data_IF_676029920010
#
_entry.id   IF_676029920010
#
_cell.length_a   1.000
_cell.length_b   1.000
_cell.length_c   1.000
_cell.angle_alpha   90.00
_cell.angle_beta   90.00
_cell.angle_gamma   90.00
#
_symmetry.space_group_name_H-M   'P 1'
#
loop_
_entity.id
_entity.type
_entity.pdbx_description
1 polymer ?
#
# COMPACT_ATOMS: atom_id res chain seq x y z
N UNK A 1 -37.27 19.55 -23.24
CA UNK A 1 -36.88 18.74 -22.51
C UNK A 1 -35.81 19.50 -22.17
N UNK A 2 -35.67 20.48 -20.97
CA UNK A 2 -34.58 21.72 -21.06
C UNK A 2 -33.85 21.12 -19.88
N UNK A 3 -32.56 21.69 -19.98
CA UNK A 3 -31.67 21.20 -19.27
C UNK A 3 -31.60 21.81 -17.35
N UNK A 4 -32.35 22.60 -16.76
CA UNK A 4 -33.04 22.90 -15.78
C UNK A 4 -33.04 22.26 -14.72
N UNK A 5 -33.02 20.74 -14.79
CA UNK A 5 -33.37 19.61 -13.74
C UNK A 5 -31.98 19.17 -13.13
N UNK A 6 -30.44 19.38 -13.64
CA UNK A 6 -29.68 19.23 -12.84
C UNK A 6 -28.98 20.05 -11.56
N UNK A 7 -29.81 21.16 -11.37
CA UNK A 7 -29.73 22.27 -10.91
C UNK A 7 -30.40 22.15 -9.25
N UNK A 8 -30.82 21.26 -9.15
CA UNK A 8 -32.15 21.12 -7.87
C UNK A 8 -31.89 20.08 -7.13
N UNK A 9 -30.99 19.22 -6.84
CA UNK A 9 -30.47 18.74 -6.06
C UNK A 9 -29.20 18.49 -4.90
N UNK A 10 -29.10 19.84 -4.15
CA UNK A 10 -27.92 20.42 -3.40
C UNK A 10 -28.67 20.27 -1.89
N UNK A 11 -29.59 19.03 -1.32
CA UNK A 11 -30.16 19.50 -0.56
C UNK A 11 -29.21 18.22 0.64
N UNK A 12 -28.35 19.17 1.32
CA UNK A 12 -27.53 18.71 2.65
C UNK A 12 -26.12 17.92 2.38
N UNK A 13 -26.24 17.17 1.36
CA UNK A 13 -24.96 16.41 1.36
C UNK A 13 -23.67 17.35 0.26
N UNK A 14 -22.00 16.72 0.88
CA UNK A 14 -21.51 16.96 -0.35
C UNK A 14 -21.10 15.54 -1.26
N UNK A 15 -21.48 16.01 -2.71
CA UNK A 15 -21.17 15.17 -3.36
C UNK A 15 -20.12 14.10 -3.23
N UNK A 16 -19.18 14.52 -2.69
CA UNK A 16 -18.10 13.05 -1.73
C UNK A 16 -19.10 12.67 -0.81
N UNK A 17 -19.44 12.65 -0.17
CA UNK A 17 -20.44 11.99 0.83
C UNK A 17 -21.05 10.85 0.09
N UNK A 18 -21.88 11.51 -0.68
CA UNK A 18 -22.82 10.88 -2.04
C UNK A 18 -22.02 9.37 -2.45
N UNK A 19 -20.76 9.86 -3.27
CA UNK A 19 -19.90 8.67 -3.84
C UNK A 19 -19.47 7.60 -2.64
N UNK A 20 -19.29 8.65 -1.56
CA UNK A 20 -18.52 7.74 -0.57
C UNK A 20 -19.84 6.87 0.23
N UNK A 21 -20.90 6.85 0.20
CA UNK A 21 -21.76 5.88 0.31
C UNK A 21 -22.27 4.97 -0.82
N UNK A 22 -21.95 5.18 -1.80
CA UNK A 22 -22.16 4.60 -3.32
C UNK A 22 -20.95 3.26 -3.25
N UNK A 23 -20.07 3.71 -2.69
CA UNK A 23 -18.41 3.08 -2.75
C UNK A 23 -18.61 1.81 -1.71
N UNK A 24 -18.77 2.18 -0.61
CA UNK A 24 -19.45 1.60 0.50
C UNK A 24 -20.43 0.76 0.16
N UNK A 25 -21.60 1.06 -0.29
CA UNK A 25 -22.34 0.80 -0.68
C UNK A 25 -22.55 -1.02 -1.48
N UNK A 26 -21.44 -0.69 -2.52
CA UNK A 26 -20.91 -1.72 -3.60
C UNK A 26 -19.38 -2.78 -3.08
N UNK A 27 -19.24 -2.39 -1.67
CA UNK A 27 -18.28 -3.05 -1.25
C UNK A 27 -17.02 -2.96 -1.62
N UNK A 28 -16.84 -2.05 -2.53
CA UNK A 28 -15.24 -1.48 -2.89
C UNK A 28 -14.17 -1.01 -2.23
N UNK A 29 -14.35 -1.06 -0.86
CA UNK A 29 -13.51 -0.62 0.56
C UNK A 29 -13.38 -1.87 1.41
N UNK A 30 -14.17 -3.03 1.00
CA UNK A 30 -13.93 -4.67 1.50
C UNK A 30 -12.62 -4.76 1.54
N UNK A 31 -12.00 -5.35 2.97
CA UNK A 31 -10.60 -5.77 2.86
C UNK A 31 -10.81 -7.55 2.51
N UNK A 32 -9.23 -7.98 1.62
CA UNK A 32 -8.96 -8.65 0.65
C UNK A 32 -8.40 -9.61 1.69
N UNK A 33 -8.62 -10.46 3.06
CA UNK A 33 -7.48 -11.21 3.36
C UNK A 33 -6.60 -12.22 2.44
N UNK A 34 -6.89 -12.77 1.67
CA UNK A 34 -6.86 -13.67 1.32
C UNK A 34 -6.17 -13.60 0.06
N UNK A 35 -6.15 -12.60 -0.48
CA UNK A 35 -5.11 -11.20 -1.39
C UNK A 35 -4.27 -11.63 -0.79
N UNK A 36 -4.17 -10.50 -0.06
CA UNK A 36 -3.21 -10.56 1.23
C UNK A 36 -2.33 -11.52 1.19
N UNK A 37 -2.86 -12.64 1.78
CA UNK A 37 -1.88 -13.68 2.21
C UNK A 37 -1.50 -14.24 1.46
N UNK A 38 -2.05 -14.35 0.26
CA UNK A 38 -1.37 -14.76 -1.14
C UNK A 38 -0.07 -13.85 -1.65
N UNK A 39 -0.22 -12.51 -1.64
CA UNK A 39 0.65 -11.54 -2.09
C UNK A 39 2.07 -11.96 -0.90
N UNK A 40 1.83 -12.36 -0.08
CA UNK A 40 2.82 -12.23 1.33
C UNK A 40 3.66 -13.64 0.79
N UNK A 41 2.78 -14.36 0.64
CA UNK A 41 3.30 -16.12 0.82
C UNK A 41 4.34 -15.98 -0.98
N UNK A 42 3.83 -15.60 -1.89
CA UNK A 42 4.39 -15.19 -3.06
C UNK A 42 5.85 -14.32 -2.77
N UNK A 43 5.44 -13.71 -1.81
CA UNK A 43 7.10 -12.03 -1.79
C UNK A 43 8.21 -12.58 -1.18
N UNK A 44 7.73 -13.71 0.29
CA UNK A 44 8.45 -14.21 0.86
C UNK A 44 9.26 -15.57 0.29
N UNK A 45 8.14 -15.93 -0.80
CA UNK A 45 8.95 -17.37 -1.51
C UNK A 45 9.76 -17.17 -2.61
N UNK A 46 9.28 -16.01 -3.26
CA UNK A 46 10.21 -14.97 -4.19
C UNK A 46 11.65 -14.40 -3.79
N UNK A 47 11.48 -14.08 -2.70
CA UNK A 47 12.68 -13.46 -1.65
C UNK A 47 13.52 -14.61 -1.45
N UNK A 48 13.19 -15.48 -1.20
CA UNK A 48 13.50 -16.93 -0.09
C UNK A 48 14.50 -17.62 -1.59
N UNK A 49 13.78 -17.48 -2.50
CA UNK A 49 14.49 -17.67 -4.17
C UNK A 49 15.66 -17.22 -4.95
N UNK A 50 15.43 -15.96 -4.96
CA UNK A 50 16.39 -14.94 -4.80
C UNK A 50 17.23 -14.74 -3.85
N UNK A 51 17.14 -15.10 -2.73
CA UNK A 51 18.45 -15.47 -1.25
C UNK A 51 19.56 -16.51 -2.26
N UNK A 52 18.89 -17.66 -2.21
CA UNK A 52 19.66 -18.85 -2.57
C UNK A 52 20.19 -18.64 -3.77
N UNK A 53 19.86 -18.64 -4.75
CA UNK A 53 20.19 -17.72 -6.38
C UNK A 53 21.46 -16.74 -6.32
N UNK A 54 21.73 -16.12 -5.01
CA UNK A 54 22.55 -14.71 -4.59
C UNK A 54 23.54 -15.93 -4.01
N UNK A 55 23.34 -16.63 -3.20
CA UNK A 55 24.32 -17.33 -2.36
C UNK A 55 25.08 -18.46 -3.78
N UNK A 56 23.81 -19.38 -4.44
CA UNK A 56 24.32 -19.89 -5.74
C UNK A 56 25.24 -19.44 -6.43
N UNK A 57 24.53 -18.22 -7.14
CA UNK A 57 25.40 -17.81 -8.55
C UNK A 57 27.03 -17.02 -7.72
N UNK A 58 27.32 -16.90 -6.53
CA UNK A 58 28.48 -16.05 -6.08
C UNK A 58 28.94 -15.04 -7.01
N UNK A 59 30.37 -14.95 -7.17
CA UNK A 59 30.64 -13.89 -8.13
C UNK A 59 30.81 -14.04 -9.90
N UNK A 60 29.07 -13.49 -10.05
CA UNK A 60 29.11 -13.86 -11.47
C UNK A 60 28.17 -12.87 -11.63
N UNK A 61 28.55 -12.42 -13.38
CA UNK A 61 27.46 -10.99 -13.90
C UNK A 61 25.98 -11.32 -13.74
N UNK A 62 25.54 -12.52 -13.83
CA UNK A 62 24.23 -13.08 -13.18
C UNK A 62 23.54 -12.75 -12.13
N UNK A 63 24.27 -11.83 -11.49
CA UNK A 63 23.98 -11.27 -9.33
C UNK A 63 23.26 -9.94 -9.78
N UNK A 64 23.84 -9.33 -11.25
CA UNK A 64 22.79 -8.28 -11.70
C UNK A 64 21.24 -8.58 -12.02
N UNK A 65 21.40 -9.51 -12.56
CA UNK A 65 19.48 -10.02 -12.81
C UNK A 65 19.19 -10.62 -11.41
N UNK A 66 19.90 -11.22 -10.70
CA UNK A 66 19.57 -11.14 -9.68
C UNK A 66 19.53 -9.77 -8.40
N UNK A 67 19.79 -9.05 -8.49
CA UNK A 67 19.87 -7.71 -7.68
C UNK A 67 18.66 -6.57 -8.37
N UNK A 68 18.38 -6.96 -9.73
CA UNK A 68 17.61 -6.45 -10.46
C UNK A 68 16.19 -6.45 -9.82
N UNK A 69 15.72 -8.62 -9.78
CA UNK A 69 14.88 -8.71 -9.41
C UNK A 69 14.38 -8.82 -7.94
N UNK A 70 15.74 -8.73 -7.02
CA UNK A 70 15.32 -8.21 -5.86
C UNK A 70 14.94 -6.67 -5.63
N UNK A 71 15.37 -6.18 -6.25
CA UNK A 71 14.85 -4.52 -6.29
C UNK A 71 13.30 -4.53 -6.33
N UNK A 72 12.74 -5.15 -7.81
CA UNK A 72 11.56 -4.93 -7.45
C UNK A 72 10.53 -5.67 -6.52
N UNK A 73 11.11 -6.82 -6.22
CA UNK A 73 10.60 -7.42 -4.97
C UNK A 73 10.90 -6.40 -3.37
N UNK A 74 11.56 -5.78 -3.30
CA UNK A 74 11.72 -4.71 -2.10
C UNK A 74 10.76 -3.77 -2.46
N UNK A 75 10.64 -3.18 -3.68
CA UNK A 75 9.73 -2.73 -3.97
C UNK A 75 8.53 -2.58 -3.79
N UNK A 76 7.92 -4.11 -4.20
CA UNK A 76 7.09 -4.46 -3.58
C UNK A 76 6.14 -4.72 -2.29
N UNK A 77 7.38 -4.85 -1.06
CA UNK A 77 7.47 -5.20 -0.15
C UNK A 77 7.05 -4.02 0.66
N UNK A 78 7.67 -2.54 0.46
CA UNK A 78 7.15 -1.57 0.34
C UNK A 78 6.20 -0.91 0.06
N UNK A 79 5.45 -1.60 -0.94
CA UNK A 79 4.02 -1.13 -0.83
C UNK A 79 3.13 -1.63 -0.01
N UNK A 80 3.27 -3.16 0.29
CA UNK A 80 2.54 -4.06 1.23
C UNK A 80 2.71 -3.38 2.05
N UNK A 81 3.61 -2.97 3.08
CA UNK A 81 4.24 -1.52 4.33
C UNK A 81 3.14 -0.60 4.33
N UNK A 82 3.45 -0.12 2.72
CA UNK A 82 2.15 1.28 2.55
C UNK A 82 1.21 1.00 2.81
N UNK A 83 0.65 -0.36 2.38
CA UNK A 83 -1.38 -0.66 2.36
C UNK A 83 -1.09 -1.00 3.95
N UNK A 84 -0.94 -1.85 4.50
CA UNK A 84 -0.35 -2.08 6.38
C UNK A 84 -0.82 -0.53 7.13
N UNK A 85 0.11 0.61 6.33
CA UNK A 85 0.14 1.95 6.93
C UNK A 85 -1.38 2.59 6.67
N UNK A 86 -2.22 2.06 5.77
CA UNK A 86 -3.22 2.50 5.67
C UNK A 86 -4.51 1.26 6.13
N UNK A 87 -4.03 0.37 7.19
CA UNK A 87 -4.80 0.27 7.62
C UNK A 87 -5.77 -1.35 6.78
N UNK A 88 -5.52 -1.36 5.45
CA UNK A 88 -6.04 -1.82 4.49
C UNK A 88 -5.91 -3.58 4.35
N UNK A 89 -4.73 -4.27 5.35
CA UNK A 89 -4.95 -5.78 5.13
C UNK A 89 -5.29 -6.32 5.95
N UNK A 90 -6.12 -5.40 7.56
CA UNK A 90 -6.25 -6.41 8.60
C UNK A 90 -7.71 -5.10 9.58
N UNK A 91 -8.64 -5.56 9.83
CA UNK A 91 -8.86 -4.74 10.71
C UNK A 91 -8.38 -4.46 12.11
N UNK A 92 -7.33 -5.53 12.84
CA UNK A 92 -7.12 -4.92 14.07
C UNK A 92 -5.34 -4.13 13.85
N UNK A 93 -5.58 -3.13 14.25
CA UNK A 93 -4.01 -1.90 14.16
C UNK A 93 -3.20 -2.94 14.49
N UNK A 94 -2.95 -3.49 15.59
CA UNK A 94 -1.25 -4.09 15.58
C UNK A 94 -1.07 -5.03 14.75
N UNK A 95 -2.16 -5.61 13.78
CA UNK A 95 -1.83 -6.33 12.74
C UNK A 95 -1.09 -6.01 11.77
N UNK A 96 -1.74 -4.63 11.70
CA UNK A 96 -1.18 -3.75 10.35
C UNK A 96 0.26 -3.31 10.38
N UNK A 97 0.31 -2.74 12.24
CA UNK A 97 1.95 -2.43 12.10
C UNK A 97 2.87 -3.25 12.45
N UNK A 98 1.94 -4.62 13.31
CA UNK A 98 3.57 -5.79 12.80
C UNK A 98 3.84 -5.69 11.87
N UNK A 99 2.95 -6.21 10.33
CA UNK A 99 3.08 -6.50 8.83
C UNK A 99 4.33 -4.93 7.89
N UNK A 100 3.69 -3.96 9.08
CA UNK A 100 4.38 -2.64 8.84
C UNK A 100 5.72 -2.38 9.20
N UNK A 101 5.62 -2.90 10.65
CA UNK A 101 6.97 -3.33 11.10
C UNK A 101 7.95 -4.05 9.96
N UNK A 102 7.48 -5.28 10.02
CA UNK A 102 8.18 -6.05 9.08
C UNK A 102 9.07 -5.78 8.16
N UNK A 103 7.57 -5.14 6.87
CA UNK A 103 8.21 -4.73 5.77
C UNK A 103 9.16 -3.40 6.05
N UNK A 104 8.72 -2.34 6.56
CA UNK A 104 9.50 -1.19 6.63
C UNK A 104 10.98 -1.96 7.26
N UNK A 105 10.97 -1.50 8.75
CA UNK A 105 11.81 -1.56 9.33
C UNK A 105 13.37 -2.87 9.16
N UNK A 106 12.46 -4.43 9.21
CA UNK A 106 12.86 -5.27 9.17
C UNK A 106 13.46 -5.71 7.53
N UNK A 107 12.66 -5.99 6.29
CA UNK A 107 13.15 -6.36 4.99
C UNK A 107 13.41 -5.01 4.65
N UNK A 108 13.01 -3.68 4.32
CA UNK A 108 13.43 -2.61 3.29
C UNK A 108 14.12 -1.65 3.91
N UNK A 109 14.51 -1.61 5.70
CA UNK A 109 15.41 -0.73 6.12
C UNK A 109 14.55 0.80 6.18
N UNK A 110 13.91 0.95 5.99
CA UNK A 110 13.02 2.17 6.24
C UNK A 110 11.89 1.88 7.55
N UNK A 111 11.99 3.18 8.47
CA UNK A 111 11.68 3.42 9.70
C UNK A 111 9.57 3.28 9.30
N UNK A 112 9.05 2.42 9.86
CA UNK A 112 7.82 2.66 9.60
C UNK A 112 6.99 3.60 10.13
N UNK A 113 7.39 3.98 11.23
CA UNK A 113 6.51 5.02 12.52
C UNK A 113 6.56 6.25 11.55
N UNK A 114 8.15 7.04 11.17
CA UNK A 114 8.55 8.15 10.58
C UNK A 114 7.53 7.79 9.13
N UNK A 115 7.84 6.74 8.08
CA UNK A 115 7.16 7.19 6.97
C UNK A 115 5.90 7.14 7.06
N UNK A 116 4.85 6.70 7.93
CA UNK A 116 3.31 6.75 7.97
C UNK A 116 2.94 8.20 8.75
N UNK A 117 3.97 8.63 9.09
CA UNK A 117 3.84 9.80 9.84
C UNK A 117 3.78 10.87 8.61
N UNK A 118 5.36 11.11 7.87
CA UNK A 118 5.26 12.05 6.78
C UNK A 118 4.41 11.75 5.85
N UNK A 119 3.65 10.32 5.73
CA UNK A 119 3.34 9.58 4.59
C UNK A 119 1.85 10.46 5.25
N UNK A 120 1.17 10.24 6.06
CA UNK A 120 -0.15 10.94 6.12
C UNK A 120 -0.37 12.39 6.62
N UNK A 121 0.70 12.73 6.58
CA UNK A 121 0.74 14.50 6.62
C UNK A 121 0.71 14.70 5.16
N UNK A 122 1.59 13.99 4.00
CA UNK A 122 1.38 14.76 2.84
C UNK A 122 -0.18 14.25 2.07
N UNK A 123 -0.90 13.33 2.59
CA UNK A 123 -2.01 12.66 2.13
C UNK A 123 -3.30 13.43 2.84
N UNK A 124 -3.13 14.31 3.96
CA UNK A 124 -3.96 15.56 4.42
C UNK A 124 -3.50 16.49 3.74
N UNK A 125 -2.74 17.25 3.31
CA UNK A 125 -2.44 18.26 2.30
C UNK A 125 -2.18 17.98 1.00
N UNK A 126 -2.94 17.10 0.21
CA UNK A 126 -2.26 16.97 -0.99
C UNK A 126 -2.48 18.16 -2.10
N UNK A 127 -1.50 18.70 -3.06
CA UNK A 127 -1.75 20.09 -3.99
C UNK A 127 -1.68 21.02 -3.19
N UNK A 128 -1.14 21.51 -1.82
CA UNK A 128 -1.29 23.00 -1.53
C UNK A 128 0.24 23.04 -1.55
N UNK A 129 0.48 24.52 -2.39
CA UNK A 129 1.52 24.74 -2.46
C UNK A 129 2.14 25.59 -1.20
N UNK A 130 2.90 25.37 -0.24
CA UNK A 130 3.42 26.46 0.71
C UNK A 130 3.30 25.54 2.53
N UNK A 131 2.75 24.40 2.20
CA UNK A 131 2.99 23.15 3.65
C UNK A 131 4.25 22.71 3.93
N UNK A 132 4.85 23.29 5.09
CA UNK A 132 5.89 22.52 5.77
C UNK A 132 5.19 21.54 7.04
#
# INVERSE_FOLDING_TARGET
MSDTDLGARSERGSDYADLSRLVRGAGLLDRRPGRYAMRITVLLGCLGVVGVMFVRLGQSWWQTATAATAAVLFAQLAFLGHDAGHRQIFRSRLANDVVGLICGNLLTGISYGWWVDKHNRHHAHPNTEGGA
#
